data_IF_489738787684
#
_entry.id   IF_489738787684
#
_cell.length_a   1.000
_cell.length_b   1.000
_cell.length_c   1.000
_cell.angle_alpha   90.00
_cell.angle_beta   90.00
_cell.angle_gamma   90.00
#
_symmetry.space_group_name_H-M   'P 1'
#
loop_
_entity.id
_entity.type
_entity.pdbx_description
1 polymer ?
#
# COMPACT_ATOMS: atom_id res chain seq x y z
N UNK A 1 -4.66 -20.86 39.23
CA UNK A 1 -5.50 -19.60 39.05
C UNK A 1 -5.07 -18.82 37.88
N UNK A 2 -6.07 -19.27 36.85
CA UNK A 2 -5.89 -18.96 35.57
C UNK A 2 -6.21 -17.38 35.48
N UNK A 3 -5.25 -16.76 34.51
CA UNK A 3 -5.32 -15.68 34.19
C UNK A 3 -6.10 -15.32 33.02
N UNK A 4 -7.11 -14.97 33.13
CA UNK A 4 -8.17 -14.73 31.59
C UNK A 4 -7.11 -13.35 31.20
N UNK A 5 -6.77 -13.61 29.74
CA UNK A 5 -6.46 -12.21 29.28
C UNK A 5 -7.19 -11.41 28.62
N UNK A 6 -8.15 -10.16 28.94
CA UNK A 6 -9.47 -9.74 28.31
C UNK A 6 -8.41 -8.85 27.52
N UNK A 7 -8.97 -9.98 25.65
CA UNK A 7 -8.43 -8.88 24.74
C UNK A 7 -9.77 -7.75 24.56
N UNK A 8 -9.31 -6.20 25.12
CA UNK A 8 -10.52 -5.39 24.93
C UNK A 8 -10.11 -5.28 23.36
N UNK A 9 -11.03 -5.02 22.67
CA UNK A 9 -10.77 -4.96 21.42
C UNK A 9 -10.44 -2.88 21.51
N UNK A 10 -10.02 -2.66 21.15
CA UNK A 10 -9.19 -0.69 20.68
C UNK A 10 -9.79 -0.60 19.65
N UNK A 11 -10.66 0.73 20.41
CA UNK A 11 -11.88 1.32 19.06
C UNK A 11 -10.97 2.14 18.00
N UNK A 12 -11.24 1.94 17.03
CA UNK A 12 -10.79 2.78 15.51
C UNK A 12 -10.10 3.81 16.01
N UNK A 13 -10.09 4.87 16.84
CA UNK A 13 -10.11 6.02 17.21
C UNK A 13 -8.57 5.92 18.14
N UNK A 14 -8.08 4.72 18.13
CA UNK A 14 -6.94 4.14 19.05
C UNK A 14 -5.91 3.43 18.28
N UNK A 15 -5.76 3.51 16.75
CA UNK A 15 -5.42 2.81 16.12
C UNK A 15 -4.91 3.85 15.12
N UNK A 16 -3.20 3.41 14.14
CA UNK A 16 -2.63 4.12 13.52
C UNK A 16 -2.26 3.06 12.65
N UNK A 17 -2.98 2.85 11.02
CA UNK A 17 -2.85 2.19 9.94
C UNK A 17 -1.98 2.99 8.93
N UNK A 18 -0.75 1.87 8.76
CA UNK A 18 0.58 2.77 7.49
C UNK A 18 0.55 1.07 6.55
N UNK A 19 0.69 1.49 5.31
CA UNK A 19 1.23 0.90 4.47
C UNK A 19 2.60 0.95 4.19
N UNK A 20 3.42 0.28 3.82
CA UNK A 20 4.62 -0.24 3.83
C UNK A 20 5.20 -1.16 2.53
N UNK A 21 6.28 -0.82 2.06
CA UNK A 21 7.13 -2.31 1.12
C UNK A 21 8.32 -2.44 1.68
N UNK A 22 8.48 -3.06 2.03
CA UNK A 22 9.98 -4.11 2.47
C UNK A 22 10.32 -5.42 1.61
N UNK A 23 11.64 -5.44 1.75
CA UNK A 23 12.52 -5.70 0.20
C UNK A 23 12.67 -7.33 1.40
N UNK A 24 12.48 -8.63 0.34
CA UNK A 24 12.86 -9.99 1.32
C UNK A 24 13.21 -11.30 -0.47
N UNK A 25 13.84 -12.00 0.00
CA UNK A 25 14.45 -12.79 -0.82
C UNK A 25 15.77 -12.02 -1.42
N UNK A 26 16.29 -13.63 -2.39
CA UNK A 26 17.80 -12.63 -2.73
C UNK A 26 18.20 -11.17 -3.56
N UNK A 27 19.03 -10.91 -3.43
CA UNK A 27 18.99 -9.96 -3.56
C UNK A 27 19.35 -10.33 -5.37
N UNK A 28 19.19 -9.15 -6.76
CA UNK A 28 19.16 -8.82 -7.88
C UNK A 28 20.34 -8.19 -8.78
N UNK A 29 20.61 -7.80 -9.28
CA UNK A 29 21.97 -7.54 -10.43
C UNK A 29 20.29 -5.95 -10.74
N UNK A 30 21.01 -5.12 -10.46
CA UNK A 30 20.00 -3.53 -10.56
C UNK A 30 19.56 -3.10 -12.00
N UNK A 31 17.88 -3.59 -11.57
CA UNK A 31 16.88 -2.88 -12.61
C UNK A 31 16.56 -2.05 -12.88
N UNK A 32 17.59 -0.98 -14.02
CA UNK A 32 17.24 0.19 -14.38
C UNK A 32 15.66 0.75 -14.73
N UNK A 33 15.11 1.79 -14.33
CA UNK A 33 13.95 2.01 -14.89
C UNK A 33 14.35 2.79 -16.06
N UNK A 34 13.09 2.62 -17.44
CA UNK A 34 13.34 2.49 -19.06
C UNK A 34 12.37 3.58 -19.09
N UNK A 35 11.26 4.73 -18.16
CA UNK A 35 10.80 5.66 -18.58
C UNK A 35 11.47 6.63 -18.86
N UNK A 36 10.82 7.80 -20.06
CA UNK A 36 11.25 8.69 -21.04
C UNK A 36 11.57 9.56 -19.49
N UNK A 37 12.57 10.32 -20.17
CA UNK A 37 13.36 11.65 -19.05
C UNK A 37 13.99 10.77 -17.32
N UNK A 38 13.59 9.52 -17.20
CA UNK A 38 14.04 9.14 -15.69
C UNK A 38 15.37 9.84 -15.16
N UNK A 39 14.84 10.48 -14.19
CA UNK A 39 16.15 10.69 -12.85
C UNK A 39 16.25 10.76 -11.92
N UNK A 40 17.17 10.87 -11.48
CA UNK A 40 16.85 10.36 -9.43
C UNK A 40 16.34 8.48 -9.33
N UNK A 41 16.50 7.93 -10.30
CA UNK A 41 15.30 6.98 -10.19
C UNK A 41 16.09 5.60 -9.03
N UNK A 42 15.42 4.95 -8.35
CA UNK A 42 16.39 3.76 -7.39
C UNK A 42 15.99 2.14 -8.61
N UNK A 43 16.71 1.65 -8.46
CA UNK A 43 16.85 0.41 -9.38
C UNK A 43 16.11 -0.51 -8.43
N UNK A 44 14.89 -1.29 -9.47
CA UNK A 44 14.77 -2.17 -8.58
C UNK A 44 15.47 -3.69 -8.17
N UNK A 45 16.13 -3.89 -6.97
CA UNK A 45 16.67 -4.91 -6.67
C UNK A 45 16.46 -6.15 -5.92
N UNK A 46 15.29 -6.48 -5.90
CA UNK A 46 14.87 -7.35 -4.73
C UNK A 46 13.46 -7.30 -4.59
N UNK A 47 12.87 -8.61 -4.43
CA UNK A 47 11.57 -8.84 -4.33
C UNK A 47 10.59 -8.41 -3.32
N UNK A 48 9.52 -7.62 -3.41
CA UNK A 48 9.15 -6.77 -2.09
C UNK A 48 7.61 -6.97 -1.66
N UNK A 49 7.48 -7.13 -0.37
CA UNK A 49 6.17 -7.09 0.62
C UNK A 49 5.35 -6.01 0.74
N UNK A 50 4.47 -6.21 0.30
CA UNK A 50 3.29 -5.10 0.21
C UNK A 50 2.47 -5.07 1.71
N UNK A 51 2.98 -4.37 2.38
CA UNK A 51 2.16 -4.86 3.71
C UNK A 51 1.28 -3.48 4.03
N UNK A 52 -0.26 -3.81 4.70
CA UNK A 52 -0.66 -2.93 5.45
C UNK A 52 -0.45 -3.57 7.41
N UNK A 53 -0.40 -2.67 7.70
CA UNK A 53 -0.37 -2.68 9.71
C UNK A 53 -1.05 -1.67 10.61
N UNK A 54 -1.68 -1.82 11.60
CA UNK A 54 -2.34 -1.41 12.62
C UNK A 54 -1.39 -1.37 14.01
N UNK A 55 -0.92 -0.03 13.76
CA UNK A 55 -0.18 0.45 14.96
C UNK A 55 -1.23 0.96 16.39
N UNK A 56 -1.23 0.36 17.66
CA UNK A 56 -1.55 1.61 18.71
C UNK A 56 -0.73 2.77 18.90
N UNK A 57 -1.94 3.36 18.84
CA UNK A 57 -1.85 5.39 18.46
C UNK A 57 -1.21 5.49 20.54
N UNK A 58 -0.93 5.14 20.78
CA UNK A 58 -1.07 5.58 22.43
C UNK A 58 0.68 5.43 22.25
N UNK A 59 1.16 4.31 21.66
CA UNK A 59 2.59 3.46 22.21
C UNK A 59 3.58 2.81 20.92
N UNK A 60 2.85 2.86 20.16
CA UNK A 60 3.19 2.77 18.53
C UNK A 60 3.68 1.28 18.55
N UNK A 61 2.78 0.26 19.20
CA UNK A 61 3.07 -0.72 19.40
C UNK A 61 2.77 -1.49 18.03
N UNK A 62 3.13 -2.59 17.36
CA UNK A 62 2.57 -3.65 16.23
C UNK A 62 1.43 -4.24 16.82
N UNK A 63 0.26 -4.09 16.31
CA UNK A 63 -1.31 -4.86 16.51
C UNK A 63 -1.44 -6.02 15.70
N UNK A 64 -0.72 -5.70 14.31
CA UNK A 64 -1.72 -6.60 13.30
C UNK A 64 -0.50 -6.01 12.33
N UNK A 65 -0.03 -7.06 11.15
CA UNK A 65 0.55 -6.94 10.05
C UNK A 65 -0.28 -8.06 8.44
N UNK A 66 -0.53 -7.56 7.75
CA UNK A 66 -0.78 -8.31 6.83
C UNK A 66 -0.27 -8.00 5.65
N UNK A 67 0.57 -9.03 4.99
CA UNK A 67 1.25 -9.14 2.98
C UNK A 67 -0.35 -9.01 2.44
N UNK A 68 -0.23 -8.67 1.20
CA UNK A 68 -1.04 -7.86 0.76
C UNK A 68 -0.96 -8.38 -0.65
N UNK A 69 0.32 -8.13 -1.15
CA UNK A 69 1.06 -8.44 -1.89
C UNK A 69 2.79 -9.14 -1.74
N UNK A 70 3.24 -9.69 -2.39
CA UNK A 70 4.27 -10.56 -2.53
C UNK A 70 4.84 -10.44 -3.94
N UNK A 71 5.73 -9.35 -4.77
CA UNK A 71 5.94 -9.10 -5.95
C UNK A 71 7.61 -8.62 -5.91
N UNK A 72 8.47 -9.06 -7.41
CA UNK A 72 9.41 -8.01 -7.82
C UNK A 72 8.77 -6.48 -8.35
N UNK A 73 8.65 -5.62 -7.97
CA UNK A 73 8.06 -4.33 -8.47
C UNK A 73 8.72 -4.19 -10.09
N UNK A 74 7.24 -3.72 -11.00
CA UNK A 74 7.67 -3.88 -12.39
C UNK A 74 9.06 -2.19 -12.72
N UNK A 75 8.72 -1.33 -12.05
CA UNK A 75 9.44 0.08 -11.93
C UNK A 75 9.75 -0.26 -10.48
N UNK A 76 11.37 1.17 -10.26
CA UNK A 76 11.37 0.93 -9.55
C UNK A 76 11.35 2.31 -8.50
N UNK A 77 10.92 3.60 -9.46
CA UNK A 77 10.83 4.70 -8.44
C UNK A 77 11.36 5.45 -8.14
N UNK A 78 11.55 6.93 -7.66
CA UNK A 78 11.86 8.03 -7.34
C UNK A 78 12.45 8.06 -5.78
N UNK A 79 14.16 8.50 -5.43
CA UNK A 79 15.10 8.61 -4.12
C UNK A 79 14.00 9.27 -3.12
N UNK A 80 12.71 10.00 -3.81
CA UNK A 80 12.36 10.68 -2.72
C UNK A 80 10.97 9.69 -2.45
N UNK A 81 10.79 8.86 -2.84
CA UNK A 81 9.29 7.93 -2.57
C UNK A 81 9.61 6.77 -2.02
N UNK A 82 8.14 6.01 -2.02
CA UNK A 82 8.52 4.11 -1.89
C UNK A 82 7.55 3.82 -2.60
N UNK A 83 7.40 2.30 -3.02
CA UNK A 83 6.59 1.33 -3.59
C UNK A 83 5.45 1.05 -2.62
N UNK A 84 5.15 2.44 -1.85
CA UNK A 84 3.62 2.63 -0.89
C UNK A 84 3.21 3.69 -0.29
N UNK A 85 4.25 4.89 -1.62
CA UNK A 85 3.88 6.44 -1.28
C UNK A 85 2.48 6.92 -0.72
N UNK A 86 1.12 6.19 -1.22
CA UNK A 86 -0.30 6.71 -1.18
C UNK A 86 -0.45 6.16 0.45
N UNK A 87 -1.22 7.46 0.79
CA UNK A 87 -1.69 6.79 2.36
C UNK A 87 -3.58 5.87 2.36
N UNK A 88 -3.31 5.07 3.06
CA UNK A 88 -4.27 4.17 3.50
C UNK A 88 -5.53 5.44 4.02
N UNK A 89 -6.97 4.80 3.32
CA UNK A 89 -8.11 5.70 4.26
C UNK A 89 -8.97 4.58 4.67
N UNK A 90 -9.64 5.26 5.34
CA UNK A 90 -10.52 4.53 6.63
C UNK A 90 -11.69 5.07 7.04
N UNK A 91 -12.92 4.58 7.64
CA UNK A 91 -14.27 5.06 7.53
C UNK A 91 -14.65 4.69 8.65
N UNK A 92 -13.37 3.72 9.69
CA UNK A 92 -14.08 3.06 11.10
C UNK A 92 -14.02 2.28 10.67
N UNK A 93 -14.86 1.35 9.90
CA UNK A 93 -14.88 0.11 9.71
C UNK A 93 -14.47 -0.61 8.35
N UNK A 94 -13.86 -0.21 7.64
CA UNK A 94 -12.89 -0.48 6.31
C UNK A 94 -12.04 0.22 6.46
N UNK A 95 -10.64 -0.40 6.33
CA UNK A 95 -9.68 -0.28 5.63
C UNK A 95 -9.08 -0.52 4.25
N UNK A 96 -9.14 0.81 3.51
CA UNK A 96 -8.29 0.84 1.94
C UNK A 96 -6.89 0.73 1.84
N UNK A 97 -6.22 -0.03 1.43
CA UNK A 97 -4.80 0.01 1.41
C UNK A 97 -4.50 0.26 -0.07
N UNK A 98 -4.03 1.50 -0.34
CA UNK A 98 -3.62 1.20 -2.00
C UNK A 98 -2.30 1.23 -2.30
N UNK A 99 -1.60 0.20 -3.01
CA UNK A 99 -0.18 0.01 -3.89
C UNK A 99 0.08 0.23 -5.29
N UNK A 100 -1.02 1.47 -6.26
CA UNK A 100 -1.22 1.36 -7.12
C UNK A 100 -1.21 0.12 -8.53
N UNK A 101 -0.16 0.12 -8.93
CA UNK A 101 0.10 -1.34 -10.02
C UNK A 101 -0.21 -2.63 -8.91
N UNK A 102 -0.39 -2.35 -7.80
CA UNK A 102 0.62 -4.23 -6.87
C UNK A 102 -1.24 -4.04 -6.70
N UNK A 103 -2.30 -3.29 -6.87
CA UNK A 103 -3.42 -3.33 -6.11
C UNK A 103 -4.44 -2.44 -5.60
N UNK A 104 -5.83 -2.50 -4.99
CA UNK A 104 -6.35 -1.72 -4.12
C UNK A 104 -7.19 -2.86 -3.13
N UNK A 105 -6.96 -2.82 -2.10
CA UNK A 105 -7.29 -4.26 -1.17
C UNK A 105 -8.31 -3.39 0.16
N UNK A 106 -9.85 -3.88 0.11
CA UNK A 106 -10.12 -3.65 1.59
C UNK A 106 -10.03 -4.74 3.04
N UNK A 107 -9.56 -3.87 3.78
CA UNK A 107 -9.64 -5.05 4.86
C UNK A 107 -10.80 -4.50 5.87
N UNK A 108 -11.04 -5.28 6.82
CA UNK A 108 -11.16 -5.03 8.11
C UNK A 108 -10.15 -4.62 9.21
N UNK A 109 -10.65 -4.00 10.36
CA UNK A 109 -9.89 -3.48 11.17
C UNK A 109 -9.01 -4.49 11.64
N UNK A 110 -9.38 -5.33 11.71
CA UNK A 110 -8.80 -6.43 12.01
C UNK A 110 -7.36 -7.20 11.47
N UNK A 111 -7.12 -7.14 10.02
CA UNK A 111 -6.36 -6.72 9.12
C UNK A 111 -6.86 -8.12 8.62
N UNK A 112 -8.41 -8.40 8.26
CA UNK A 112 -8.48 -9.53 7.02
C UNK A 112 -8.77 -8.73 6.29
N UNK A 113 -8.33 -9.28 5.24
CA UNK A 113 -8.87 -8.85 3.77
C UNK A 113 -10.37 -8.95 3.15
N UNK A 114 -10.90 -8.23 2.95
CA UNK A 114 -12.14 -8.44 2.73
C UNK A 114 -12.45 -8.54 1.21
N UNK A 115 -11.70 -7.66 0.39
CA UNK A 115 -11.72 -7.62 -1.18
C UNK A 115 -10.36 -6.95 -1.97
N UNK A 116 -10.19 -7.16 -3.07
CA UNK A 116 -8.97 -6.82 -3.89
C UNK A 116 -9.65 -6.78 -5.34
N UNK A 117 -8.49 -5.59 -5.37
CA UNK A 117 -9.30 -5.15 -7.31
C UNK A 117 -7.44 -4.52 -7.81
N UNK A 118 -7.14 -5.57 -8.89
CA UNK A 118 -6.10 -5.06 -9.83
C UNK A 118 -6.51 -4.17 -10.73
N UNK A 119 -5.51 -3.08 -10.80
CA UNK A 119 -6.40 -2.12 -11.52
C UNK A 119 -5.13 -1.90 -12.98
N UNK A 120 -3.82 -2.96 -12.69
CA UNK A 120 -2.98 -3.07 -14.05
C UNK A 120 -2.07 -2.46 -13.52
N UNK A 121 -1.35 -1.91 -14.53
CA UNK A 121 -0.05 -1.48 -14.23
C UNK A 121 -0.11 0.11 -15.08
N UNK A 122 0.50 1.03 -13.79
CA UNK A 122 1.15 2.39 -14.03
C UNK A 122 2.51 2.24 -14.79
N UNK A 123 2.40 3.52 -15.38
CA UNK A 123 3.32 4.35 -16.24
C UNK A 123 4.08 5.15 -15.93
N UNK A 124 5.07 5.32 -15.18
CA UNK A 124 5.26 6.54 -14.46
C UNK A 124 5.92 7.69 -14.96
N UNK A 125 5.58 8.65 -15.12
CA UNK A 125 6.53 10.18 -15.83
C UNK A 125 7.85 10.16 -14.73
N UNK A 126 8.87 9.98 -15.57
CA UNK A 126 10.26 10.06 -15.34
C UNK A 126 10.37 9.12 -14.21
N UNK A 127 9.85 7.81 -13.85
CA UNK A 127 10.48 6.55 -12.76
C UNK A 127 10.18 7.35 -11.45
N UNK A 128 8.69 8.67 -11.62
CA UNK A 128 8.85 9.44 -10.07
C UNK A 128 7.86 8.25 -8.98
N UNK A 129 7.03 7.18 -9.15
CA UNK A 129 6.76 6.25 -9.04
C UNK A 129 5.39 6.51 -8.64
N UNK A 130 4.19 5.43 -7.70
CA UNK A 130 3.09 5.72 -8.29
C UNK A 130 2.23 6.13 -6.78
N UNK A 131 1.56 7.12 -6.22
CA UNK A 131 1.22 7.72 -5.09
C UNK A 131 -0.42 8.32 -4.93
N UNK A 132 -1.46 7.92 -5.82
CA UNK A 132 -2.33 8.13 -5.58
C UNK A 132 -3.24 8.04 -4.55
N UNK A 133 -3.37 8.67 -3.54
CA UNK A 133 -3.91 8.19 -2.47
C UNK A 133 -5.90 7.87 -2.57
N UNK A 134 -6.63 6.98 -2.03
CA UNK A 134 -8.13 6.71 -2.18
C UNK A 134 -8.85 7.66 -1.46
N UNK A 135 -10.01 8.06 -2.04
CA UNK A 135 -10.89 8.91 -1.00
C UNK A 135 -12.28 7.73 -0.82
N UNK A 136 -12.74 7.47 0.22
CA UNK A 136 -13.70 6.86 0.69
C UNK A 136 -15.19 8.21 0.61
N UNK A 137 -15.97 7.89 -0.11
CA UNK A 137 -17.66 8.56 -0.25
C UNK A 137 -18.79 7.52 -0.08
N UNK A 138 -19.29 7.94 0.82
CA UNK A 138 -20.79 7.21 1.28
C UNK A 138 -20.48 5.63 0.70
N UNK A 139 -20.60 4.90 -0.12
CA UNK A 139 -20.41 3.50 -0.11
C UNK A 139 -19.14 3.23 -1.33
N UNK A 140 -18.38 4.18 -1.30
CA UNK A 140 -18.15 3.77 -2.76
C UNK A 140 -16.19 4.75 -2.63
N UNK A 141 -15.78 3.71 -2.69
CA UNK A 141 -14.09 3.66 -2.77
C UNK A 141 -14.02 4.41 -4.57
N UNK A 142 -13.03 5.95 -4.36
CA UNK A 142 -12.67 6.42 -5.61
C UNK A 142 -11.19 7.01 -5.92
N UNK A 143 -10.85 5.85 -6.78
CA UNK A 143 -9.15 6.20 -7.31
C UNK A 143 -9.16 6.93 -8.39
N UNK A 144 -7.74 7.60 -8.43
CA UNK A 144 -7.46 8.04 -9.68
C UNK A 144 -6.17 7.34 -10.06
N UNK A 145 -6.64 7.28 -11.50
CA UNK A 145 -5.40 6.08 -12.01
C UNK A 145 -4.49 6.98 -13.11
N UNK A 146 -3.65 8.33 -12.98
CA UNK A 146 -3.08 9.06 -13.71
C UNK A 146 -1.66 8.74 -13.65
N UNK A 147 -1.56 8.41 -14.97
CA UNK A 147 -0.04 7.73 -15.41
C UNK A 147 0.03 8.24 -17.12
N UNK A 148 0.90 7.81 -17.28
CA UNK A 148 1.22 8.16 -19.34
C UNK A 148 0.41 7.29 -20.49
N UNK A 149 -0.15 6.35 -19.59
CA UNK A 149 -0.97 5.52 -20.54
C UNK A 149 -2.36 6.57 -20.19
N UNK A 150 -3.62 5.04 -20.46
CA UNK A 150 -5.17 5.62 -20.32
C UNK A 150 -5.28 5.82 -19.00
N UNK A 151 -5.31 7.05 -18.94
CA UNK A 151 -5.29 7.29 -17.20
C UNK A 151 -7.20 7.65 -17.02
N UNK A 152 -8.02 7.39 -16.14
CA UNK A 152 -9.40 6.91 -15.27
C UNK A 152 -8.87 7.54 -13.60
N UNK A 153 -10.88 7.97 -13.65
CA UNK A 153 -11.05 7.79 -12.21
C UNK A 153 -11.94 6.64 -12.14
N UNK A 154 -11.74 5.64 -11.25
CA UNK A 154 -12.90 4.48 -10.98
C UNK A 154 -13.81 4.44 -9.54
N UNK A 155 -14.49 4.32 -9.38
CA UNK A 155 -15.57 3.90 -8.19
C UNK A 155 -15.78 2.65 -7.61
N UNK A 156 -15.71 2.21 -6.98
CA UNK A 156 -16.07 0.75 -6.79
C UNK A 156 -17.28 0.51 -5.35
#
# INVERSE_FOLDING_TARGET
MGREGSVAAVPPRERVFLTTAVPFGDALGPIADDAPGTHDSVPVTQQERFLALALDRRDGKLLWQTTLREELPHEGGHKTGSYASASPTTDGEVLIAPFGSRGLYALDLAGKVLWKQDLGRMATKHAHGEGSSPLLVGEFVVVVWDHEGDSFVAAF
#
